data_IF_509541596545
#
_entry.id   IF_509541596545
#
_cell.length_a   1.000
_cell.length_b   1.000
_cell.length_c   1.000
_cell.angle_alpha   90.00
_cell.angle_beta   90.00
_cell.angle_gamma   90.00
#
_symmetry.space_group_name_H-M   'P 1'
#
loop_
_entity.id
_entity.type
_entity.pdbx_description
1 polymer ?
#
# COMPACT_ATOMS: atom_id res chain seq x y z
N UNK A 1 7.72 -20.55 -6.50
CA UNK A 1 7.87 -19.73 -4.87
C UNK A 1 8.90 -18.50 -5.15
N UNK A 2 10.11 -18.61 -5.47
CA UNK A 2 10.94 -17.74 -4.89
C UNK A 2 10.67 -15.79 -6.12
N UNK A 3 9.78 -16.39 -7.50
CA UNK A 3 9.32 -15.08 -7.67
C UNK A 3 8.05 -14.65 -6.93
N UNK A 4 7.43 -15.26 -6.77
CA UNK A 4 6.08 -14.50 -5.81
C UNK A 4 6.54 -14.04 -4.30
N UNK A 5 7.94 -14.56 -3.89
CA UNK A 5 8.14 -14.41 -2.97
C UNK A 5 9.00 -13.50 -3.01
N UNK A 6 9.76 -12.61 -4.60
CA UNK A 6 10.44 -11.13 -4.86
C UNK A 6 9.24 -10.41 -4.80
N UNK A 7 7.94 -10.74 -5.51
CA UNK A 7 6.85 -9.80 -6.04
C UNK A 7 6.37 -9.39 -4.71
N UNK A 8 6.34 -10.20 -3.83
CA UNK A 8 4.79 -10.06 -2.35
C UNK A 8 6.14 -9.20 -1.68
N UNK A 9 7.77 -9.22 -1.35
CA UNK A 9 8.76 -8.50 -0.67
C UNK A 9 8.77 -6.74 -1.29
N UNK A 10 8.26 -6.34 -2.40
CA UNK A 10 7.99 -5.47 -3.31
C UNK A 10 6.61 -5.02 -3.15
N UNK A 11 5.44 -5.60 -2.81
CA UNK A 11 4.42 -5.24 -2.27
C UNK A 11 3.98 -4.81 -3.67
N UNK A 12 4.34 -5.15 -4.48
CA UNK A 12 3.52 -4.95 -6.15
C UNK A 12 1.99 -6.00 -6.18
N UNK A 13 1.52 -4.69 -6.94
CA UNK A 13 -0.21 -4.67 -7.29
C UNK A 13 -0.22 -5.91 -8.55
N UNK A 14 -1.47 -6.40 -7.87
CA UNK A 14 -1.98 -7.38 -9.04
C UNK A 14 -2.83 -6.07 -9.79
N UNK A 15 -2.64 -6.64 -11.07
CA UNK A 15 -3.26 -5.61 -12.01
C UNK A 15 -4.90 -5.69 -12.28
N UNK A 16 -5.45 -6.76 -11.62
CA UNK A 16 -6.69 -7.56 -12.11
C UNK A 16 -7.49 -7.49 -10.62
N UNK A 17 -6.85 -7.20 -9.68
CA UNK A 17 -7.63 -7.26 -8.04
C UNK A 17 -6.62 -6.32 -6.45
N UNK A 18 -6.96 -6.67 -5.91
CA UNK A 18 -6.59 -5.67 -5.09
C UNK A 18 -5.92 -7.00 -4.08
N UNK A 19 -5.04 -7.51 -4.66
CA UNK A 19 -4.75 -9.25 -4.25
C UNK A 19 -2.91 -8.39 -4.82
N UNK A 20 -1.92 -9.12 -3.85
CA UNK A 20 -0.60 -8.82 -4.39
C UNK A 20 0.17 -9.96 -5.07
N UNK A 21 0.62 -9.22 -6.29
CA UNK A 21 0.76 -10.24 -7.48
C UNK A 21 1.84 -11.52 -7.11
N UNK A 22 1.39 -12.30 -7.82
CA UNK A 22 2.02 -13.53 -7.83
C UNK A 22 3.19 -13.62 -8.65
N UNK A 23 3.04 -12.88 -9.18
CA UNK A 23 3.58 -12.96 -10.45
C UNK A 23 3.88 -11.45 -11.50
N UNK A 24 4.78 -11.46 -12.55
CA UNK A 24 4.84 -10.12 -13.72
C UNK A 24 4.16 -10.51 -14.81
N UNK A 25 3.58 -11.74 -14.96
CA UNK A 25 2.87 -12.12 -16.35
C UNK A 25 3.77 -12.77 -17.27
N UNK A 26 4.84 -12.98 -16.68
CA UNK A 26 6.03 -13.71 -18.20
C UNK A 26 6.77 -14.86 -16.90
N UNK A 27 6.63 -15.92 -17.62
CA UNK A 27 7.36 -16.54 -16.87
C UNK A 27 8.19 -17.69 -17.82
N UNK A 28 9.62 -17.60 -17.40
CA UNK A 28 11.08 -18.33 -17.94
C UNK A 28 11.73 -18.39 -17.20
N UNK A 29 12.63 -19.27 -17.07
CA UNK A 29 13.25 -20.18 -16.55
C UNK A 29 14.44 -20.98 -17.52
N UNK A 30 16.00 -20.44 -17.61
CA UNK A 30 17.05 -21.33 -18.18
C UNK A 30 17.90 -22.07 -17.51
N UNK A 31 18.22 -23.48 -17.34
CA UNK A 31 18.74 -23.79 -16.63
C UNK A 31 19.96 -24.53 -17.39
N UNK A 32 21.43 -23.88 -16.90
CA UNK A 32 22.77 -24.77 -17.37
C UNK A 32 23.10 -25.33 -16.46
N UNK A 33 23.64 -26.53 -16.56
CA UNK A 33 24.72 -28.23 -16.13
C UNK A 33 26.16 -28.08 -16.89
N UNK A 34 26.84 -28.17 -15.85
CA UNK A 34 27.86 -29.03 -16.61
C UNK A 34 27.85 -30.46 -16.56
N UNK A 35 27.59 -30.68 -17.84
CA UNK A 35 27.60 -32.12 -18.48
C UNK A 35 29.29 -33.08 -18.08
N UNK A 36 30.36 -32.45 -17.64
CA UNK A 36 31.07 -33.38 -17.14
C UNK A 36 31.87 -33.21 -15.64
N UNK A 37 29.82 -33.28 -15.00
CA UNK A 37 30.40 -32.50 -13.66
C UNK A 37 30.40 -34.19 -12.17
N UNK A 38 31.15 -34.53 -11.49
CA UNK A 38 31.09 -35.27 -10.92
C UNK A 38 30.09 -35.51 -9.99
N UNK A 39 28.96 -34.93 -9.61
CA UNK A 39 27.64 -34.61 -8.58
C UNK A 39 26.63 -34.68 -9.31
N UNK A 40 26.06 -35.67 -9.25
CA UNK A 40 24.23 -35.27 -9.76
C UNK A 40 23.66 -34.63 -8.37
N UNK A 41 22.85 -33.75 -8.45
CA UNK A 41 21.85 -33.04 -7.84
C UNK A 41 20.78 -33.91 -7.92
N UNK A 42 19.74 -34.23 -7.41
CA UNK A 42 18.68 -35.02 -7.56
C UNK A 42 17.48 -34.00 -7.05
N UNK A 43 17.51 -33.72 -5.93
CA UNK A 43 16.47 -32.45 -5.40
C UNK A 43 16.74 -31.04 -5.37
N UNK A 44 15.84 -30.57 -6.10
CA UNK A 44 15.78 -28.96 -5.58
C UNK A 44 14.61 -28.44 -5.38
N UNK A 45 13.71 -29.59 -3.89
CA UNK A 45 13.16 -28.54 -2.93
C UNK A 45 13.53 -27.34 -2.10
N UNK A 46 12.67 -27.04 -1.90
CA UNK A 46 13.24 -26.10 -0.81
C UNK A 46 14.17 -26.22 0.35
N UNK A 47 14.19 -27.45 0.48
CA UNK A 47 14.85 -28.02 2.03
C UNK A 47 16.25 -28.01 1.29
N UNK A 48 16.64 -28.46 -0.15
CA UNK A 48 17.94 -29.06 -0.60
C UNK A 48 18.84 -27.83 -0.83
N UNK A 49 19.87 -27.36 -0.54
CA UNK A 49 21.30 -26.65 -1.01
C UNK A 49 20.78 -26.22 -2.63
N UNK A 50 20.68 -27.12 -3.31
CA UNK A 50 20.48 -26.64 -4.81
C UNK A 50 19.34 -26.11 -4.76
N UNK A 51 18.04 -26.30 -4.27
CA UNK A 51 16.87 -25.21 -4.10
C UNK A 51 17.15 -24.09 -3.91
N UNK A 52 17.38 -23.87 -2.30
CA UNK A 52 17.98 -22.96 -1.40
C UNK A 52 19.00 -21.92 -2.42
N UNK A 53 19.68 -22.55 -3.15
CA UNK A 53 20.84 -21.36 -4.51
C UNK A 53 19.89 -21.25 -5.07
N UNK A 54 19.23 -22.06 -6.02
CA UNK A 54 18.14 -21.95 -6.80
C UNK A 54 17.27 -20.41 -6.42
N UNK A 55 16.54 -20.73 -5.31
CA UNK A 55 15.65 -20.01 -4.99
C UNK A 55 16.25 -18.14 -4.90
N UNK A 56 17.47 -18.53 -4.01
CA UNK A 56 18.58 -16.74 -3.84
C UNK A 56 18.66 -15.84 -5.27
N UNK A 57 19.45 -16.95 -5.84
CA UNK A 57 19.36 -16.72 -7.45
C UNK A 57 17.95 -16.19 -8.41
N UNK A 58 17.43 -16.65 -7.91
CA UNK A 58 16.08 -16.23 -8.76
C UNK A 58 15.14 -15.11 -8.32
N UNK A 59 15.23 -15.14 -7.21
CA UNK A 59 14.62 -13.96 -6.21
C UNK A 59 15.35 -12.92 -6.38
N UNK A 60 16.88 -12.96 -6.42
CA UNK A 60 17.90 -11.54 -6.50
C UNK A 60 17.50 -10.98 -8.21
N UNK A 61 17.71 -12.15 -9.03
CA UNK A 61 17.64 -11.70 -10.42
C UNK A 61 16.26 -11.05 -10.82
N UNK A 62 15.09 -11.67 -10.21
CA UNK A 62 13.98 -11.11 -10.49
C UNK A 62 13.78 -9.55 -10.03
N UNK A 63 14.47 -9.38 -8.50
CA UNK A 63 14.21 -8.34 -8.03
C UNK A 63 15.33 -7.36 -9.02
N UNK A 64 16.11 -7.26 -9.39
CA UNK A 64 17.15 -6.81 -10.29
C UNK A 64 16.41 -6.34 -11.42
N UNK A 65 15.58 -7.63 -12.27
CA UNK A 65 14.82 -7.24 -13.53
C UNK A 65 13.64 -5.91 -13.05
N UNK A 66 12.54 -6.36 -11.99
CA UNK A 66 11.84 -5.83 -11.55
C UNK A 66 12.31 -4.29 -11.73
N UNK A 67 13.52 -3.81 -10.68
CA UNK A 67 13.93 -2.70 -11.02
C UNK A 67 14.48 -2.37 -12.18
N UNK A 68 15.09 -2.68 -13.18
CA UNK A 68 15.38 -2.40 -14.61
C UNK A 68 13.86 -1.97 -15.07
N UNK A 69 13.50 -2.84 -15.38
CA UNK A 69 11.85 -2.55 -16.17
C UNK A 69 10.79 -1.11 -15.47
N UNK A 70 10.71 -1.75 -14.24
CA UNK A 70 9.68 -0.62 -13.57
C UNK A 70 9.70 0.16 -12.56
N UNK A 71 11.10 0.27 -12.01
CA UNK A 71 11.87 1.15 -10.96
C UNK A 71 11.69 0.34 -10.06
N UNK A 72 10.85 -0.80 -9.71
CA UNK A 72 10.35 -1.54 -8.24
C UNK A 72 11.68 -1.73 -7.46
N UNK A 73 11.19 -1.06 -6.46
CA UNK A 73 12.50 -0.92 -5.57
C UNK A 73 11.90 -0.61 -4.00
N UNK A 74 12.58 -0.77 -3.12
CA UNK A 74 12.27 -0.76 -1.66
C UNK A 74 12.19 1.02 -1.62
N UNK A 75 12.69 1.97 -2.03
CA UNK A 75 12.95 3.67 -2.23
C UNK A 75 11.35 3.81 -2.89
N UNK A 76 10.68 3.56 -3.80
CA UNK A 76 9.98 3.39 -4.94
C UNK A 76 8.60 2.90 -4.31
N UNK A 77 8.20 1.97 -3.75
CA UNK A 77 7.42 1.21 -2.79
C UNK A 77 7.43 1.92 -1.65
N UNK A 78 8.34 2.37 -1.05
CA UNK A 78 7.99 3.90 -0.07
C UNK A 78 7.35 4.77 -0.35
N UNK A 79 6.34 5.04 -1.15
CA UNK A 79 5.54 6.11 -1.88
C UNK A 79 4.00 6.06 -1.57
N UNK A 80 3.38 6.93 -0.82
CA UNK A 80 2.00 6.94 -0.70
C UNK A 80 1.34 6.52 -1.92
N UNK A 81 1.52 6.84 -2.98
CA UNK A 81 1.02 6.22 -4.40
C UNK A 81 1.00 5.27 -4.69
N UNK A 82 2.60 4.67 -3.92
CA UNK A 82 2.89 3.01 -4.47
C UNK A 82 2.00 2.45 -3.52
N UNK A 83 1.79 2.78 -2.34
CA UNK A 83 1.25 1.57 -1.49
C UNK A 83 -0.71 2.14 -1.87
N UNK A 84 -1.31 2.73 -2.00
CA UNK A 84 -2.87 3.01 -2.32
C UNK A 84 -2.92 2.72 -3.81
N UNK A 85 -2.44 2.37 -4.43
CA UNK A 85 -2.58 2.00 -6.39
C UNK A 85 -3.48 0.89 -6.67
N UNK A 86 -3.07 -0.05 -5.31
CA UNK A 86 -3.76 -1.65 -5.51
C UNK A 86 -5.10 -1.40 -4.93
N UNK A 87 -5.60 -0.54 -4.54
CA UNK A 87 -6.73 -0.14 -3.62
C UNK A 87 -7.34 0.61 -4.71
N UNK A 88 -6.89 1.03 -5.83
CA UNK A 88 -7.23 2.63 -6.71
C UNK A 88 -7.14 4.17 -6.15
N UNK A 89 -6.58 3.98 -5.13
CA UNK A 89 -6.67 5.09 -4.79
C UNK A 89 -5.89 6.40 -4.95
N UNK A 90 -6.14 6.97 -5.61
CA UNK A 90 -5.14 7.95 -6.88
C UNK A 90 -5.83 9.41 -6.36
N UNK A 91 -4.93 10.50 -6.72
CA UNK A 91 -5.85 11.86 -6.79
C UNK A 91 -6.82 11.58 -7.54
N UNK A 92 -7.05 11.54 -8.56
CA UNK A 92 -8.30 11.14 -9.23
C UNK A 92 -9.60 10.73 -8.95
N UNK A 93 -9.44 9.40 -8.16
CA UNK A 93 -10.50 8.92 -7.22
C UNK A 93 -10.94 9.57 -5.78
N UNK A 94 -9.70 10.34 -5.47
CA UNK A 94 -9.50 11.63 -4.21
C UNK A 94 -10.56 12.98 -4.14
N UNK A 95 -10.06 13.23 -5.02
CA UNK A 95 -11.02 14.32 -5.85
C UNK A 95 -12.59 13.92 -6.58
N UNK A 96 -12.82 13.03 -7.17
CA UNK A 96 -13.97 12.32 -7.11
C UNK A 96 -14.86 11.85 -5.46
N UNK A 97 -14.43 11.54 -4.89
CA UNK A 97 -15.06 11.35 -3.14
C UNK A 97 -14.85 12.86 -2.58
N UNK A 98 -14.09 13.66 -2.33
CA UNK A 98 -14.08 15.00 -2.23
C UNK A 98 -15.08 15.73 -2.99
N UNK A 99 -14.95 15.75 -4.39
CA UNK A 99 -16.94 16.10 -4.43
C UNK A 99 -17.95 15.43 -4.41
N UNK A 100 -18.16 14.29 -4.49
CA UNK A 100 -19.50 13.80 -3.85
C UNK A 100 -19.63 13.50 -2.41
N UNK A 101 -18.71 13.96 -1.14
CA UNK A 101 -19.01 14.51 0.47
C UNK A 101 -18.50 15.75 0.23
N UNK A 102 -18.21 16.62 -0.35
CA UNK A 102 -18.14 17.82 -0.15
C UNK A 102 -18.54 19.27 1.07
N UNK A 103 -20.13 18.80 1.37
CA UNK A 103 -20.89 19.21 2.92
C UNK A 103 -19.33 18.60 3.98
N UNK A 104 -19.41 17.50 3.54
CA UNK A 104 -18.80 16.99 5.31
C UNK A 104 -17.25 17.76 5.39
N UNK A 105 -16.53 18.31 4.12
CA UNK A 105 -15.49 19.24 4.26
C UNK A 105 -15.62 20.36 4.43
N UNK A 106 -16.26 21.06 4.04
CA UNK A 106 -16.66 22.70 3.99
C UNK A 106 -16.95 22.84 5.60
N UNK A 107 -17.85 21.76 6.63
CA UNK A 107 -17.83 21.90 8.15
C UNK A 107 -16.32 22.01 8.85
N UNK A 108 -15.45 21.23 8.17
CA UNK A 108 -13.49 21.60 8.80
C UNK A 108 -13.04 22.69 7.95
N UNK A 109 -13.78 23.44 7.08
CA UNK A 109 -13.09 24.50 6.30
C UNK A 109 -12.05 23.72 5.20
N UNK A 110 -12.24 22.92 4.84
CA UNK A 110 -11.42 22.12 3.56
C UNK A 110 -11.90 22.68 2.52
N UNK A 111 -10.73 22.81 1.20
CA UNK A 111 -11.95 23.32 0.10
C UNK A 111 -10.67 23.28 -0.83
N UNK A 112 -10.69 22.13 -1.88
CA UNK A 112 -9.83 22.20 -2.55
C UNK A 112 -10.47 22.33 -4.11
N UNK A 113 -9.58 23.76 -4.64
CA UNK A 113 -10.55 24.52 -5.61
C UNK A 113 -10.37 23.77 -6.86
N UNK A 114 -9.84 22.69 -7.23
CA UNK A 114 -9.57 22.68 -8.41
C UNK A 114 -8.78 20.46 -8.09
N UNK A 115 -8.64 20.01 -9.49
CA UNK A 115 -7.96 18.77 -9.00
C UNK A 115 -6.61 18.73 -8.95
N UNK A 116 -6.08 19.74 -9.52
CA UNK A 116 -4.57 19.87 -9.89
C UNK A 116 -4.21 20.35 -8.44
N UNK A 117 -4.79 21.06 -7.77
CA UNK A 117 -4.15 21.62 -6.14
C UNK A 117 -4.31 20.40 -5.48
N UNK A 118 -4.82 19.72 -5.19
CA UNK A 118 -5.11 18.23 -4.53
C UNK A 118 -4.17 17.29 -4.89
N UNK A 119 -3.79 17.19 -6.10
CA UNK A 119 -2.42 16.25 -6.84
C UNK A 119 -1.58 16.83 -6.06
N UNK A 120 -1.45 17.84 -6.18
CA UNK A 120 0.24 18.34 -5.89
C UNK A 120 0.17 18.68 -4.29
N UNK A 121 -1.01 18.75 -3.88
CA UNK A 121 -0.94 18.38 -2.11
C UNK A 121 -0.63 16.91 -1.89
N UNK A 122 -1.29 15.88 -2.36
CA UNK A 122 -0.66 14.46 -2.29
C UNK A 122 0.20 14.61 -2.61
N UNK A 123 0.99 15.12 -3.66
CA UNK A 123 2.67 14.17 -4.39
C UNK A 123 3.93 15.35 -3.05
N UNK A 124 3.60 16.36 -2.84
CA UNK A 124 4.11 17.08 -1.64
C UNK A 124 4.38 16.19 -0.10
N UNK A 125 3.23 14.97 0.02
CA UNK A 125 2.88 13.86 1.46
C UNK A 125 3.45 12.36 0.61
N UNK A 126 4.03 12.69 -0.61
CA UNK A 126 4.19 11.36 -1.02
C UNK A 126 4.90 10.54 -0.66
N UNK A 127 5.76 11.52 0.16
CA UNK A 127 7.33 11.09 0.68
C UNK A 127 7.12 10.94 2.41
N UNK A 128 6.03 11.60 3.40
CA UNK A 128 6.02 11.90 4.17
C UNK A 128 6.13 9.96 5.35
N UNK A 129 7.34 10.14 5.56
CA UNK A 129 7.25 8.72 6.52
C UNK A 129 6.55 8.02 7.11
N UNK A 130 6.05 8.82 8.13
CA UNK A 130 4.79 8.68 9.22
C UNK A 130 3.65 8.53 8.35
N UNK A 131 2.81 8.98 7.69
CA UNK A 131 2.15 8.98 7.18
C UNK A 131 1.86 7.44 5.72
N UNK A 132 2.88 7.44 5.33
CA UNK A 132 3.23 5.85 4.43
C UNK A 132 3.52 4.49 5.40
N UNK A 133 3.99 4.70 6.58
CA UNK A 133 3.74 3.88 7.37
C UNK A 133 2.69 3.58 8.29
N UNK A 134 1.97 4.90 8.78
CA UNK A 134 0.50 4.57 8.93
C UNK A 134 -0.68 3.55 8.13
N UNK A 135 -0.49 4.40 6.74
CA UNK A 135 -1.49 4.33 5.74
C UNK A 135 -0.87 2.50 5.44
N UNK A 136 0.23 2.03 5.37
CA UNK A 136 0.80 0.94 4.92
C UNK A 136 0.21 -0.13 6.03
N UNK A 137 -0.08 0.43 7.21
CA UNK A 137 -0.78 -0.74 8.11
C UNK A 137 -2.27 -0.77 8.48
N UNK A 138 -2.94 0.40 7.88
CA UNK A 138 -4.50 0.86 7.71
C UNK A 138 -4.87 -0.56 6.41
N UNK A 139 -3.71 -0.26 4.93
CA UNK A 139 -3.61 -1.28 4.24
C UNK A 139 -4.04 -2.84 4.14
N UNK A 140 -2.90 -3.00 5.58
CA UNK A 140 -2.78 -4.36 5.59
C UNK A 140 -3.98 -4.99 6.53
N UNK A 141 -4.43 -3.78 7.39
CA UNK A 141 -6.10 -4.05 8.07
C UNK A 141 -6.84 -4.39 7.07
N UNK A 142 -6.81 -3.78 6.23
CA UNK A 142 -7.62 -3.82 5.11
C UNK A 142 -7.62 -4.92 4.21
N UNK A 143 -6.34 -5.78 3.86
CA UNK A 143 -6.32 -6.98 3.10
C UNK A 143 -7.00 -7.88 4.63
N UNK A 144 -6.42 -8.41 5.93
CA UNK A 144 -6.58 -8.68 6.67
C UNK A 144 -7.97 -8.97 6.96
N UNK A 145 -9.21 -7.76 6.43
CA UNK A 145 -10.77 -8.01 6.70
C UNK A 145 -11.35 -8.96 5.39
N UNK A 146 -10.49 -8.52 4.06
CA UNK A 146 -10.52 -9.08 2.85
C UNK A 146 -10.50 -10.90 2.70
N UNK A 147 -9.23 -10.95 3.80
CA UNK A 147 -9.27 -12.60 3.86
C UNK A 147 -9.80 -13.15 4.54
N UNK A 148 -11.18 -12.02 5.14
CA UNK A 148 -11.51 -12.84 6.50
C UNK A 148 -10.88 -13.43 7.78
N UNK A 149 -9.76 -12.60 8.31
CA UNK A 149 -8.92 -12.63 9.15
C UNK A 149 -9.26 -12.25 10.48
N UNK A 150 -9.86 -10.90 10.22
CA UNK A 150 -10.26 -9.63 10.84
C UNK A 150 -11.89 -9.50 10.50
N UNK A 151 -12.70 -9.37 11.96
CA UNK A 151 -13.98 -8.69 11.60
C UNK A 151 -14.18 -7.04 11.23
N UNK A 152 -15.13 -6.68 9.92
CA UNK A 152 -14.78 -5.65 9.68
C UNK A 152 -15.04 -4.41 11.12
N UNK A 153 -15.85 -4.22 11.83
CA UNK A 153 -16.15 -3.67 12.94
C UNK A 153 -14.82 -3.19 13.41
N UNK A 154 -14.35 -4.21 13.70
CA UNK A 154 -13.05 -4.43 14.99
C UNK A 154 -12.23 -3.55 13.70
N UNK A 155 -12.02 -4.21 12.43
CA UNK A 155 -11.41 -3.49 11.65
C UNK A 155 -11.76 -1.81 11.19
N UNK A 156 -12.70 -1.33 11.36
CA UNK A 156 -13.04 0.12 10.96
C UNK A 156 -12.72 0.83 12.87
N UNK A 157 -12.69 0.39 13.35
CA UNK A 157 -12.44 0.67 14.92
C UNK A 157 -11.06 0.97 15.17
N UNK A 158 -10.83 0.27 14.83
CA UNK A 158 -8.69 0.51 15.27
C UNK A 158 -8.15 0.94 13.85
N UNK A 159 -8.40 0.61 12.80
CA UNK A 159 -8.31 1.26 11.71
C UNK A 159 -8.56 2.90 11.78
N UNK A 160 -9.11 3.29 12.11
CA UNK A 160 -9.99 4.49 12.49
C UNK A 160 -8.49 5.28 13.54
N UNK A 161 -8.29 4.58 14.80
CA UNK A 161 -7.64 5.28 15.53
C UNK A 161 -6.22 5.21 15.38
N UNK A 162 -5.79 4.32 14.70
CA UNK A 162 -4.43 3.71 14.27
C UNK A 162 -4.07 5.17 13.02
N UNK A 163 -4.91 5.63 12.05
CA UNK A 163 -4.88 6.97 11.52
C UNK A 163 -4.67 8.00 12.33
N UNK A 164 -5.83 8.38 13.39
CA UNK A 164 -6.45 9.70 13.93
C UNK A 164 -5.20 10.20 15.13
N UNK A 165 -4.25 8.92 15.89
CA UNK A 165 -3.91 8.76 16.75
C UNK A 165 -2.10 8.70 16.40
N UNK A 166 -2.00 7.61 15.23
CA UNK A 166 -1.01 7.61 14.27
C UNK A 166 -0.16 8.60 13.68
N UNK A 167 -0.75 9.75 13.31
CA UNK A 167 -0.33 10.20 12.33
C UNK A 167 0.22 11.57 12.72
N UNK A 168 1.38 11.90 12.39
CA UNK A 168 2.25 13.12 12.82
C UNK A 168 1.47 14.37 12.74
N UNK A 169 1.19 15.45 12.88
CA UNK A 169 0.85 16.56 12.70
C UNK A 169 1.79 17.83 13.04
N UNK A 170 1.60 18.98 12.73
CA UNK A 170 2.64 20.00 12.42
C UNK A 170 2.83 20.00 14.09
N UNK A 171 4.49 20.58 14.46
CA UNK A 171 4.61 20.93 15.67
C UNK A 171 4.66 19.83 16.63
N UNK A 172 4.91 18.61 16.21
CA UNK A 172 5.51 17.14 16.82
C UNK A 172 4.02 16.68 17.68
N UNK A 173 2.66 17.51 16.98
CA UNK A 173 1.80 16.52 17.48
C UNK A 173 1.17 15.69 16.76
N UNK A 174 -0.33 15.12 17.04
CA UNK A 174 -0.84 14.00 16.68
C UNK A 174 -1.92 14.72 15.65
N UNK A 175 -2.41 14.12 14.66
CA UNK A 175 -3.11 14.13 13.77
C UNK A 175 -4.41 14.35 14.52
N UNK A 176 -5.37 13.43 15.34
CA UNK A 176 -6.08 14.27 16.39
C UNK A 176 -6.39 15.50 16.85
N UNK A 177 -5.45 16.29 17.18
CA UNK A 177 -5.54 17.64 17.56
C UNK A 177 -5.88 18.51 16.18
N UNK A 178 -5.75 17.67 15.12
CA UNK A 178 -5.73 19.10 13.60
C UNK A 178 -7.35 19.18 13.55
N UNK A 179 -8.30 18.46 14.15
CA UNK A 179 -9.91 18.65 13.80
C UNK A 179 -10.21 18.24 15.14
N UNK A 180 -11.29 18.94 15.44
CA UNK A 180 -12.53 18.87 16.60
C UNK A 180 -12.48 17.24 17.10
N UNK A 181 -13.15 16.93 17.98
CA UNK A 181 -13.63 15.03 18.16
C UNK A 181 -14.62 15.01 17.47
N UNK A 182 -16.01 15.78 17.24
CA UNK A 182 -16.56 15.61 16.16
C UNK A 182 -16.26 16.12 14.94
N UNK A 183 -15.09 15.77 14.33
CA UNK A 183 -14.95 15.20 13.04
C UNK A 183 -14.27 13.76 12.75
N UNK A 184 -14.41 13.16 13.90
CA UNK A 184 -14.18 11.70 14.19
C UNK A 184 -15.34 11.11 14.79
N UNK A 185 -16.12 11.63 14.93
CA UNK A 185 -17.96 11.20 15.54
C UNK A 185 -18.93 11.27 14.14
N UNK A 186 -18.09 11.93 12.70
CA UNK A 186 -19.42 11.90 11.93
C UNK A 186 -20.01 11.01 11.45
N UNK A 187 -21.57 10.79 11.53
CA UNK A 187 -22.31 9.83 11.02
C UNK A 187 -21.47 8.94 9.61
N UNK A 188 -21.08 10.24 8.80
CA UNK A 188 -20.61 9.75 7.62
C UNK A 188 -19.18 8.69 7.79
N UNK A 189 -18.81 8.82 8.46
CA UNK A 189 -17.44 7.54 9.18
C UNK A 189 -17.37 6.25 9.54
N UNK A 190 -19.53 6.24 10.35
CA UNK A 190 -20.01 5.04 10.58
C UNK A 190 -20.31 4.22 9.40
N UNK A 191 -20.79 4.63 8.33
CA UNK A 191 -21.31 3.88 6.78
C UNK A 191 -19.89 4.12 6.05
N UNK A 192 -19.22 4.51 5.97
CA UNK A 192 -17.71 4.64 5.17
C UNK A 192 -17.60 3.24 5.32
N UNK A 193 -16.94 2.31 4.34
CA UNK A 193 -16.25 1.66 4.06
C UNK A 193 -14.63 1.61 4.90
N UNK A 194 -13.54 0.94 4.78
CA UNK A 194 -12.58 0.91 4.81
C UNK A 194 -11.35 1.99 4.32
N UNK A 195 -11.62 1.40 3.10
CA UNK A 195 -11.36 2.29 1.96
C UNK A 195 -11.53 3.53 2.25
N UNK A 196 -12.87 4.06 2.08
CA UNK A 196 -13.32 5.31 1.99
C UNK A 196 -13.09 6.03 3.59
N UNK A 197 -13.12 5.55 4.14
CA UNK A 197 -12.54 6.05 6.14
C UNK A 197 -10.63 6.53 5.11
N UNK A 198 -10.29 5.93 4.90
CA UNK A 198 -9.26 5.85 4.41
C UNK A 198 -8.59 7.42 3.37
N UNK A 199 -9.23 7.74 2.54
CA UNK A 199 -9.68 7.89 1.49
C UNK A 199 -10.28 9.65 2.55
N UNK A 200 -11.20 9.48 3.43
CA UNK A 200 -11.68 10.49 3.74
C UNK A 200 -10.36 11.49 4.89
N UNK A 201 -9.64 10.30 5.59
CA UNK A 201 -8.48 11.02 6.32
C UNK A 201 -7.17 11.21 5.24
N UNK A 202 -7.29 11.01 4.44
CA UNK A 202 -6.02 11.28 3.76
C UNK A 202 -6.48 12.40 3.47
N UNK A 203 -7.76 12.86 2.99
CA UNK A 203 -8.26 14.17 2.53
C UNK A 203 -8.10 15.13 3.60
N UNK A 204 -8.31 14.93 4.98
CA UNK A 204 -7.94 15.57 5.23
C UNK A 204 -6.47 16.23 6.30
N UNK A 205 -5.62 14.97 5.91
CA UNK A 205 -4.40 14.84 6.29
C UNK A 205 -3.49 15.99 5.25
N UNK A 206 -3.91 15.82 3.59
CA UNK A 206 -3.61 16.66 2.52
C UNK A 206 -3.74 18.20 2.30
N UNK A 207 -4.74 17.89 3.05
CA UNK A 207 -5.66 19.94 3.08
C UNK A 207 -4.51 20.56 3.62
N UNK A 208 -4.13 20.68 5.00
CA UNK A 208 -3.04 21.01 5.70
C UNK A 208 -2.24 21.52 5.02
#
# INVERSE_FOLDING_TARGET
ESKAAAVSQLLLGSCYSEEIATGSGTDGIVIASNLCGTRTLTDSSGHSKLGELIGKSVKSAVKQALLNQTAASGPRQFLLSARTARYKITPATLWEFYIEYREIFNDFKISFEMPSLLEQKFLTHNRTSNLVLCVSLYLHLMDQVRWELIMEPEAIREGKRLLIYGLYWKDGDFFEKAYPAKAWEQPGLLHFSLKEQLMYLLLLYIAI
#
